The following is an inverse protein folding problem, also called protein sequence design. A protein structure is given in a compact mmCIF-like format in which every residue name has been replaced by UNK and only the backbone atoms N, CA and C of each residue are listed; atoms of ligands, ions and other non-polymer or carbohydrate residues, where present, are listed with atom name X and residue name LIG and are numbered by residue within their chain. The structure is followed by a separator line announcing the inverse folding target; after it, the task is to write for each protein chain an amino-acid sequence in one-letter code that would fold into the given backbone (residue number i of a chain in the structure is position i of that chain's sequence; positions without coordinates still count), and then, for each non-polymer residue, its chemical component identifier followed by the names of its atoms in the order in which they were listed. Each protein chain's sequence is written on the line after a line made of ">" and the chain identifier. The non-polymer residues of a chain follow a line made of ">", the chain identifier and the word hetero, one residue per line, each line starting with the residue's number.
data_IF_026870598440
#
_entry.id   IF_026870598440
#
_cell.length_a   1.000
_cell.length_b   1.000
_cell.length_c   1.000
_cell.angle_alpha   90.00
_cell.angle_beta   90.00
_cell.angle_gamma   90.00
#
_symmetry.space_group_name_H-M   'P 1'
#
loop_
_entity.id
_entity.type
_entity.pdbx_description
1 polymer ?
#
# COMPACT_ATOMS: atom_id res chain seq x y z
N UNK A 1 5.82 -23.97 -44.86
CA UNK A 1 5.35 -24.77 -43.68
C UNK A 1 6.09 -24.44 -42.45
N UNK A 2 5.52 -23.93 -41.64
CA UNK A 2 5.71 -23.70 -39.96
C UNK A 2 7.69 -23.83 -39.78
N UNK A 3 7.47 -22.42 -39.49
CA UNK A 3 8.66 -22.37 -38.41
C UNK A 3 8.18 -21.86 -37.22
N UNK A 4 7.58 -23.16 -35.85
CA UNK A 4 7.49 -23.07 -35.15
C UNK A 4 8.53 -22.51 -34.30
N UNK A 5 8.34 -21.14 -33.57
CA UNK A 5 9.18 -20.86 -33.19
C UNK A 5 8.47 -20.45 -31.41
N UNK A 6 8.85 -21.36 -30.30
CA UNK A 6 8.86 -21.22 -29.24
C UNK A 6 9.91 -21.82 -28.44
N UNK A 7 10.75 -20.89 -27.50
CA UNK A 7 10.37 -20.63 -26.51
C UNK A 7 11.04 -19.01 -25.90
N UNK A 8 10.28 -18.30 -25.97
CA UNK A 8 10.35 -16.60 -25.27
C UNK A 8 9.79 -17.23 -24.14
N UNK A 9 9.59 -18.47 -23.58
CA UNK A 9 9.20 -18.22 -21.61
C UNK A 9 10.16 -17.79 -20.73
N UNK A 10 11.00 -18.22 -20.63
CA UNK A 10 12.29 -17.36 -19.81
C UNK A 10 12.58 -16.26 -19.65
N UNK A 11 12.87 -15.14 -20.42
CA UNK A 11 12.82 -13.99 -20.48
C UNK A 11 11.35 -13.42 -20.20
N UNK A 12 10.20 -13.90 -20.73
CA UNK A 12 9.08 -12.89 -20.38
C UNK A 12 8.53 -13.69 -18.55
N UNK A 13 8.98 -14.32 -17.57
CA UNK A 13 9.08 -15.41 -17.03
C UNK A 13 9.81 -14.16 -15.95
N UNK A 14 11.18 -13.95 -16.08
CA UNK A 14 12.13 -12.98 -15.55
C UNK A 14 11.21 -11.66 -15.22
N UNK A 15 10.32 -11.31 -16.53
CA UNK A 15 10.43 -9.37 -16.99
C UNK A 15 9.09 -9.76 -15.77
N UNK A 16 7.93 -10.56 -15.80
CA UNK A 16 7.58 -10.67 -14.89
C UNK A 16 8.00 -10.91 -13.34
N UNK A 17 8.69 -11.77 -13.15
CA UNK A 17 9.29 -11.45 -11.67
C UNK A 17 9.85 -10.20 -11.12
N UNK A 18 10.67 -9.72 -12.01
CA UNK A 18 11.23 -8.47 -11.86
C UNK A 18 10.10 -7.42 -11.67
N UNK A 19 8.90 -7.13 -12.59
CA UNK A 19 7.59 -6.32 -12.30
C UNK A 19 6.95 -6.83 -11.42
N UNK A 20 6.95 -8.00 -10.66
CA UNK A 20 6.22 -7.73 -9.15
C UNK A 20 7.14 -7.61 -8.31
N UNK A 21 8.29 -8.30 -8.24
CA UNK A 21 9.50 -7.72 -7.10
C UNK A 21 9.85 -6.47 -7.04
N UNK A 22 10.16 -5.48 -7.91
CA UNK A 22 10.48 -4.30 -8.25
C UNK A 22 8.82 -3.22 -7.02
N UNK A 23 7.82 -3.18 -7.32
CA UNK A 23 7.04 -2.40 -6.39
C UNK A 23 7.08 -2.86 -5.23
N UNK A 24 7.20 -3.91 -4.67
CA UNK A 24 7.10 -4.68 -3.33
C UNK A 24 8.40 -4.45 -3.04
N UNK A 25 9.22 -4.24 -3.53
CA UNK A 25 10.82 -4.11 -2.67
C UNK A 25 10.70 -2.81 -2.26
N UNK A 26 10.27 -1.43 -3.00
CA UNK A 26 10.08 -0.36 -2.52
C UNK A 26 8.86 -0.38 -1.19
N UNK A 27 7.88 -1.10 -1.42
CA UNK A 27 6.64 -1.44 -0.58
C UNK A 27 7.74 -1.95 0.69
N UNK A 28 8.36 -3.15 0.90
CA UNK A 28 8.77 -3.53 1.63
C UNK A 28 10.07 -2.60 2.67
N UNK A 29 11.13 -1.79 1.97
CA UNK A 29 11.71 -1.05 1.95
C UNK A 29 11.01 0.63 3.07
N UNK A 30 9.56 1.06 2.50
CA UNK A 30 8.95 1.79 3.23
C UNK A 30 8.59 1.45 4.55
N UNK A 31 7.97 0.30 4.55
CA UNK A 31 7.55 -1.22 5.65
C UNK A 31 8.97 -0.90 6.74
N UNK A 32 9.97 -1.27 6.51
CA UNK A 32 11.34 -1.30 7.11
C UNK A 32 11.82 -0.09 7.71
N UNK A 33 12.00 0.93 6.90
CA UNK A 33 12.15 2.21 7.31
C UNK A 33 11.22 2.77 8.51
N UNK A 34 9.55 2.50 7.97
CA UNK A 34 8.84 2.41 9.37
C UNK A 34 9.12 1.94 10.62
N UNK A 35 9.30 0.84 10.67
CA UNK A 35 9.46 0.02 11.63
C UNK A 35 10.50 -0.08 12.66
N UNK A 36 11.52 0.43 11.46
CA UNK A 36 13.16 0.91 11.94
C UNK A 36 13.10 2.33 13.10
N UNK A 37 12.19 2.95 12.42
CA UNK A 37 11.91 4.64 13.01
C UNK A 37 10.73 4.28 14.36
N UNK A 38 10.14 3.46 14.38
CA UNK A 38 9.09 3.09 15.70
C UNK A 38 10.15 2.43 16.85
N UNK A 39 10.98 2.03 16.57
CA UNK A 39 11.63 1.14 17.35
C UNK A 39 13.24 1.58 18.11
N UNK A 40 13.41 2.99 17.20
CA UNK A 40 14.43 4.13 18.12
C UNK A 40 13.80 4.23 19.15
N UNK A 41 14.84 3.98 20.03
CA UNK A 41 14.32 4.55 21.64
C UNK A 41 14.87 6.18 21.85
N UNK A 42 15.36 6.71 20.85
CA UNK A 42 15.69 8.24 20.95
C UNK A 42 15.03 9.28 20.62
N UNK A 43 13.73 8.82 18.98
CA UNK A 43 13.43 9.78 18.54
C UNK A 43 11.94 9.89 19.58
N UNK A 44 11.97 11.39 19.71
CA UNK A 44 10.35 11.53 20.22
C UNK A 44 9.19 11.49 19.33
N UNK A 45 8.30 11.21 19.64
CA UNK A 45 6.97 11.16 18.38
C UNK A 45 6.76 12.32 17.58
N UNK A 46 7.24 13.41 17.55
CA UNK A 46 7.51 14.47 16.89
C UNK A 46 8.37 14.10 15.63
N UNK A 47 9.48 13.06 15.85
CA UNK A 47 10.57 12.97 14.96
C UNK A 47 10.15 11.94 14.30
N UNK A 48 9.66 11.18 14.94
CA UNK A 48 8.93 9.86 14.29
C UNK A 48 7.99 10.03 13.37
N UNK A 49 6.53 10.83 13.17
CA UNK A 49 5.86 11.52 12.88
C UNK A 49 6.48 12.25 11.18
N UNK A 50 8.04 13.29 11.49
CA UNK A 50 8.61 14.00 10.62
C UNK A 50 9.09 13.21 9.58
N UNK A 51 9.69 11.49 10.47
CA UNK A 51 10.71 10.67 9.49
C UNK A 51 9.39 9.76 8.75
N UNK A 52 8.13 9.69 9.05
CA UNK A 52 7.26 9.05 8.10
C UNK A 52 6.81 9.78 6.96
N UNK A 53 6.59 11.14 7.53
CA UNK A 53 6.20 12.20 6.10
C UNK A 53 7.35 12.41 5.63
N UNK A 54 8.90 12.57 5.62
CA UNK A 54 9.87 13.61 4.88
C UNK A 54 10.45 11.92 4.04
N UNK A 55 10.48 10.92 4.84
CA UNK A 55 11.13 9.33 4.45
C UNK A 55 10.33 8.13 4.19
N UNK A 56 9.11 7.72 4.50
CA UNK A 56 8.49 6.45 4.74
C UNK A 56 7.46 6.67 3.37
N UNK A 57 6.90 8.08 3.49
CA UNK A 57 5.36 8.43 2.38
C UNK A 57 6.30 9.02 1.48
N UNK A 58 7.51 9.25 0.87
CA UNK A 58 7.81 8.99 -0.33
C UNK A 58 8.45 8.13 -0.73
N UNK A 59 9.15 7.28 -0.14
CA UNK A 59 9.41 6.20 -0.96
C UNK A 59 8.27 4.99 -1.16
N UNK A 60 7.02 5.18 -0.09
CA UNK A 60 5.92 4.60 -0.69
C UNK A 60 5.16 4.89 -1.64
N UNK A 61 5.14 6.53 -2.10
CA UNK A 61 4.37 7.05 -3.00
C UNK A 61 5.13 6.46 -4.70
N UNK A 62 6.57 6.32 -4.28
CA UNK A 62 7.18 5.88 -5.58
C UNK A 62 6.80 4.73 -6.08
N UNK A 63 6.46 3.61 -5.08
CA UNK A 63 5.91 2.03 -5.58
C UNK A 63 5.21 2.12 -6.70
N UNK A 64 4.09 3.35 -7.01
CA UNK A 64 3.19 2.92 -8.39
C UNK A 64 4.07 3.60 -9.49
N UNK A 65 4.99 4.19 -9.47
CA UNK A 65 5.76 5.06 -10.31
C UNK A 65 7.10 4.07 -10.31
N UNK A 66 7.13 3.10 -9.98
CA UNK A 66 8.30 1.84 -9.93
C UNK A 66 7.34 0.75 -11.29
N UNK A 67 6.37 0.65 -10.77
CA UNK A 67 5.41 -0.58 -11.17
C UNK A 67 5.01 0.16 -12.73
N UNK A 68 4.82 0.99 -12.95
CA UNK A 68 4.13 1.58 -13.63
C UNK A 68 5.98 1.71 -15.41
N UNK A 69 6.62 2.17 -14.63
CA UNK A 69 8.51 1.73 -15.15
C UNK A 69 8.00 0.31 -15.64
N UNK A 70 7.83 -0.28 -14.90
CA UNK A 70 8.59 -2.07 -15.00
C UNK A 70 7.62 -2.51 -15.87
N UNK A 71 6.23 -1.99 -15.65
CA UNK A 71 5.12 -2.60 -16.57
C UNK A 71 5.01 -2.25 -17.87
N UNK A 72 5.49 -1.18 -18.37
CA UNK A 72 5.10 -0.51 -19.85
C UNK A 72 5.28 -1.65 -21.17
N UNK A 73 6.18 -2.74 -20.50
CA UNK A 73 6.64 -3.58 -21.57
C UNK A 73 5.42 -5.04 -21.32
N UNK A 74 4.61 -4.57 -20.55
CA UNK A 74 3.82 -5.76 -19.94
C UNK A 74 2.27 -5.58 -20.92
N UNK A 75 1.76 -7.14 -21.58
CA UNK A 75 1.01 -6.69 -21.82
C UNK A 75 -0.46 -6.31 -20.78
N UNK A 76 -1.03 -5.20 -21.85
CA UNK A 76 -2.63 -4.83 -20.43
C UNK A 76 -2.88 -5.84 -19.50
N UNK A 77 -3.53 -7.08 -19.94
CA UNK A 77 -3.98 -8.04 -18.88
C UNK A 77 -3.57 -8.58 -17.74
N UNK A 78 -2.03 -8.70 -18.36
CA UNK A 78 -0.99 -8.90 -17.07
C UNK A 78 -1.04 -8.21 -16.20
N UNK A 79 -0.61 -6.74 -16.48
CA UNK A 79 -0.74 -5.38 -15.89
C UNK A 79 -1.82 -5.73 -14.75
N UNK A 80 -3.00 -6.03 -15.23
CA UNK A 80 -4.33 -5.88 -14.29
C UNK A 80 -4.40 -7.21 -13.52
N UNK A 81 -3.76 -8.06 -13.33
CA UNK A 81 -3.54 -9.42 -12.59
C UNK A 81 -2.34 -9.20 -12.08
N UNK A 82 -1.40 -8.06 -12.59
CA UNK A 82 -0.13 -8.06 -11.13
C UNK A 82 -0.76 -6.85 -10.10
N UNK A 83 -1.08 -5.90 -11.03
CA UNK A 83 -1.82 -4.91 -9.87
C UNK A 83 -2.47 -5.37 -8.88
N UNK A 84 -3.75 -6.39 -9.35
CA UNK A 84 -4.47 -6.94 -8.05
C UNK A 84 -4.04 -7.34 -7.17
N UNK A 85 -3.04 -7.97 -8.27
CA UNK A 85 -2.67 -9.42 -7.06
C UNK A 85 -1.45 -8.53 -6.08
N UNK A 86 -0.74 -7.81 -6.19
CA UNK A 86 -0.24 -6.99 -5.55
C UNK A 86 -0.96 -5.80 -4.88
N UNK A 87 -1.97 -5.21 -4.90
CA UNK A 87 -3.45 -4.54 -4.56
C UNK A 87 -3.91 -5.75 -3.34
N UNK A 88 -4.23 -6.77 -3.52
CA UNK A 88 -4.96 -7.89 -2.88
C UNK A 88 -3.70 -7.98 -1.31
N UNK A 89 -2.36 -8.12 -1.78
CA UNK A 89 -1.32 -8.06 -0.74
C UNK A 89 -1.35 -7.49 -0.28
N UNK A 90 -1.47 -6.21 -0.48
CA UNK A 90 -1.35 -4.85 0.57
C UNK A 90 -2.68 -4.84 1.15
N UNK A 91 -3.67 -5.15 0.52
CA UNK A 91 -4.75 -4.97 1.21
C UNK A 91 -4.80 -5.99 2.47
N UNK A 92 -4.29 -6.93 2.41
CA UNK A 92 -4.45 -8.25 3.83
C UNK A 92 -3.47 -7.73 4.66
N UNK A 93 -2.18 -7.26 4.43
CA UNK A 93 -1.32 -6.73 4.88
C UNK A 93 -1.60 -5.78 5.44
N UNK A 94 -2.06 -4.61 4.93
CA UNK A 94 -3.10 -3.14 5.68
C UNK A 94 -3.44 -3.41 6.63
N UNK A 95 -4.68 -4.57 6.47
CA UNK A 95 -6.26 -4.89 7.04
C UNK A 95 -5.49 -5.25 8.43
N UNK A 96 -4.37 -6.71 8.53
CA UNK A 96 -4.15 -7.23 9.43
C UNK A 96 -2.77 -6.23 10.34
N UNK A 97 -1.88 -5.58 10.40
CA UNK A 97 -1.45 -4.73 10.86
C UNK A 97 -2.27 -3.71 11.67
N UNK A 98 -3.03 -2.99 10.77
CA UNK A 98 -4.10 -1.80 11.60
C UNK A 98 -4.32 -2.73 12.59
N UNK A 99 -5.62 -3.58 12.44
CA UNK A 99 -6.01 -4.23 12.95
C UNK A 99 -5.17 -4.78 14.17
N UNK A 100 -4.34 -5.62 14.29
CA UNK A 100 -3.48 -6.03 15.00
C UNK A 100 -2.63 -4.85 16.55
N UNK A 101 -2.49 -3.53 15.88
CA UNK A 101 -2.27 -2.44 16.52
C UNK A 101 -3.16 -1.92 17.12
N UNK A 102 -3.94 -1.53 16.72
CA UNK A 102 -5.54 -1.18 17.46
C UNK A 102 -5.78 -2.35 18.96
N UNK A 103 -6.10 -3.55 18.51
CA UNK A 103 -6.29 -4.19 19.69
C UNK A 103 -5.67 -4.36 20.62
N UNK A 104 -4.36 -4.19 20.49
CA UNK A 104 -3.14 -3.92 21.27
C UNK A 104 -3.40 -3.31 22.28
N UNK A 105 -3.62 -2.02 21.64
CA UNK A 105 -4.01 -0.76 22.57
C UNK A 105 -5.52 -0.81 23.28
N UNK A 106 -6.17 -1.52 22.90
CA UNK A 106 -7.46 -2.02 23.38
C UNK A 106 -7.35 -2.72 24.64
N UNK A 107 -6.69 -3.88 24.83
CA UNK A 107 -5.73 -4.15 25.66
C UNK A 107 -5.20 -4.15 27.00
N UNK A 108 -5.35 -2.54 26.69
CA UNK A 108 -4.27 -1.70 27.93
C UNK A 108 -5.55 -0.34 28.73
N UNK A 109 -7.28 -1.05 28.28
CA UNK A 109 -8.58 0.13 28.62
C UNK A 109 -8.54 -0.74 30.17
N UNK A 110 -8.59 0.19 31.07
CA UNK A 110 -9.12 -0.05 32.48
C UNK A 110 -10.50 -0.23 32.82
N UNK A 111 -11.51 0.19 31.84
CA UNK A 111 -12.85 0.13 32.26
C UNK A 111 -13.30 -0.48 30.58
N UNK A 112 -12.70 -1.50 30.35
CA UNK A 112 -13.30 -2.08 28.66
C UNK A 112 -12.89 -0.87 27.66
N UNK A 113 -12.90 -1.74 26.43
CA UNK A 113 -12.86 -0.86 24.83
C UNK A 113 -13.91 -0.24 25.19
N UNK A 114 -14.62 0.22 23.81
CA UNK A 114 -15.85 0.99 23.28
C UNK A 114 -16.18 -0.38 22.26
N UNK A 115 -15.13 -0.74 21.40
CA UNK A 115 -15.52 -1.53 20.15
C UNK A 115 -14.83 -3.14 20.59
N UNK A 116 -15.49 -3.94 20.46
CA UNK A 116 -14.86 -5.51 20.99
C UNK A 116 -13.86 -5.54 20.02
N UNK A 117 -13.01 -6.65 20.06
CA UNK A 117 -11.57 -6.79 18.84
C UNK A 117 -12.62 -7.03 17.52
N UNK A 118 -13.48 -7.96 17.16
CA UNK A 118 -14.49 -8.83 16.62
C UNK A 118 -15.42 -7.83 15.65
N UNK A 119 -15.29 -6.13 15.99
CA UNK A 119 -16.50 -5.17 15.92
C UNK A 119 -15.47 -4.51 14.29
N UNK A 120 -14.55 -4.54 14.97
CA UNK A 120 -12.95 -4.24 13.94
C UNK A 120 -12.87 -4.73 13.02
N UNK A 121 -13.02 -5.41 12.76
CA UNK A 121 -12.62 -7.07 11.27
C UNK A 121 -13.08 -6.41 10.18
N UNK A 122 -14.28 -6.30 9.91
CA UNK A 122 -14.75 -5.74 9.00
C UNK A 122 -14.49 -3.89 8.34
N UNK A 123 -14.28 -3.08 9.40
CA UNK A 123 -13.98 -1.51 9.18
C UNK A 123 -12.43 -1.52 9.00
N UNK A 124 -11.36 -2.83 9.41
CA UNK A 124 -10.23 -2.88 9.05
C UNK A 124 -9.76 -4.16 8.02
N UNK A 125 -10.44 -4.69 7.68
CA UNK A 125 -11.07 -5.51 5.76
C UNK A 125 -11.47 -4.44 4.89
N UNK A 126 -12.14 -3.53 5.39
CA UNK A 126 -12.82 -2.09 3.99
C UNK A 126 -11.70 -1.02 3.95
N UNK A 127 -10.58 -0.62 4.97
CA UNK A 127 -9.44 -0.39 5.09
C UNK A 127 -8.41 -0.82 4.21
N UNK A 128 -8.04 -1.94 4.62
CA UNK A 128 -7.09 -2.55 4.04
C UNK A 128 -7.37 -2.71 1.70
N UNK A 129 -8.79 -2.86 2.04
CA UNK A 129 -9.17 -2.76 0.44
C UNK A 129 -9.25 -1.67 -0.20
N UNK A 130 -9.41 -0.61 0.51
CA UNK A 130 -9.16 0.87 -0.24
C UNK A 130 -7.99 1.06 -0.21
N UNK A 131 -7.00 0.89 0.61
CA UNK A 131 -5.62 1.00 0.16
C UNK A 131 -4.94 0.54 -0.58
N UNK A 132 -5.15 -0.81 -0.76
CA UNK A 132 -4.88 -2.03 -2.09
C UNK A 132 -4.96 -1.74 -3.12
N UNK A 133 -6.58 -1.56 -3.46
CA UNK A 133 -7.39 -1.03 -4.19
C UNK A 133 -6.69 0.52 -4.93
N UNK A 134 -6.56 1.23 -4.02
CA UNK A 134 -6.07 2.95 -4.45
C UNK A 134 -4.92 2.92 -4.83
N UNK A 135 -3.74 2.13 -4.38
CA UNK A 135 -2.29 1.24 -4.79
C UNK A 135 -2.12 0.76 -5.94
N UNK A 136 -3.66 -0.21 -6.45
CA UNK A 136 -3.26 -0.64 -8.03
C UNK A 136 -3.96 0.10 -8.70
N UNK A 137 -4.91 0.92 -8.54
CA UNK A 137 -5.40 1.59 -9.27
C UNK A 137 -4.08 2.91 -9.70
N UNK A 138 -3.81 3.25 -9.34
CA UNK A 138 -2.05 4.47 -9.30
C UNK A 138 -1.43 4.12 -10.27
N UNK A 139 -1.02 2.36 -9.75
CA UNK A 139 -0.19 1.69 -10.77
C UNK A 139 -0.44 1.30 -12.17
N UNK A 140 -1.92 0.73 -11.87
CA UNK A 140 -2.67 0.26 -13.36
C UNK A 140 -2.70 2.05 -14.37
N UNK A 141 -3.35 2.92 -13.67
CA UNK A 141 -3.44 4.09 -14.46
C UNK A 141 -1.94 4.99 -15.17
N UNK A 142 -1.04 5.01 -13.93
CA UNK A 142 0.04 5.10 -14.49
C UNK A 142 0.98 4.61 -15.46
N UNK A 143 0.57 3.37 -15.41
CA UNK A 143 1.46 1.78 -16.27
C UNK A 143 0.80 2.05 -17.68
N UNK A 144 -0.51 2.57 -17.80
CA UNK A 144 -1.26 2.79 -18.93
C UNK A 144 -0.93 4.22 -19.84
N UNK A 145 -0.59 5.25 -19.10
CA UNK A 145 -0.02 6.39 -19.89
C UNK A 145 1.56 6.79 -20.03
N UNK A 146 2.03 5.80 -19.42
CA UNK A 146 3.47 5.43 -19.46
C UNK A 146 3.69 4.50 -21.06
N UNK A 147 2.56 3.56 -21.05
CA UNK A 147 2.67 3.12 -22.21
C UNK A 147 2.33 3.55 -23.16
N UNK A 148 1.69 4.46 -23.09
CA UNK A 148 1.06 5.77 -24.21
C UNK A 148 1.80 6.33 -24.83
N UNK A 149 3.35 6.15 -24.09
CA UNK A 149 4.15 7.52 -24.26
C UNK A 149 4.51 8.58 -23.54
N UNK A 150 4.14 8.57 -22.65
CA UNK A 150 4.00 10.23 -21.80
C UNK A 150 4.52 9.32 -20.65
N UNK A 151 5.59 9.13 -20.60
CA UNK A 151 6.44 8.98 -19.44
C UNK A 151 6.26 9.61 -18.30
N UNK A 152 6.54 11.05 -17.99
CA UNK A 152 6.20 11.97 -17.38
C UNK A 152 4.87 11.85 -16.88
N UNK A 153 4.07 12.29 -17.55
CA UNK A 153 2.69 12.52 -16.97
C UNK A 153 2.29 10.63 -16.52
N UNK A 154 2.65 9.82 -16.45
CA UNK A 154 2.40 8.51 -16.14
C UNK A 154 2.54 8.41 -14.86
N UNK A 155 3.85 8.82 -14.65
CA UNK A 155 4.47 8.78 -13.19
C UNK A 155 3.78 9.71 -12.50
N UNK A 156 3.66 10.84 -12.96
CA UNK A 156 3.29 11.92 -12.31
C UNK A 156 1.58 11.61 -11.77
N UNK A 157 1.08 10.91 -12.77
CA UNK A 157 -0.40 10.47 -12.44
C UNK A 157 -0.64 8.91 -11.29
N UNK A 158 0.34 8.32 -11.05
CA UNK A 158 1.23 7.01 -10.79
C UNK A 158 0.57 7.79 -9.19
N UNK A 159 1.68 8.65 -9.05
CA UNK A 159 2.02 9.54 -8.09
C UNK A 159 0.90 10.02 -7.31
N UNK A 160 0.13 11.20 -8.06
CA UNK A 160 -0.90 11.95 -7.94
C UNK A 160 -2.34 11.11 -7.23
N UNK A 161 -2.83 9.95 -7.78
CA UNK A 161 -3.52 9.30 -7.48
C UNK A 161 -3.45 8.71 -6.04
N UNK A 162 -2.07 7.57 -5.87
CA UNK A 162 -1.91 7.68 -4.79
C UNK A 162 -1.93 8.46 -3.60
N UNK A 163 -1.18 9.59 -4.01
CA UNK A 163 -1.87 10.84 -2.84
C UNK A 163 -2.88 10.75 -2.51
N UNK A 164 -3.87 11.25 -3.48
CA UNK A 164 -4.93 11.72 -3.66
C UNK A 164 -5.47 10.46 -2.18
N UNK A 165 -5.62 9.63 -3.32
CA UNK A 165 -6.32 7.97 -2.48
C UNK A 165 -5.86 8.21 -0.78
N UNK A 166 -4.78 8.18 -0.85
CA UNK A 166 -3.80 8.24 0.53
C UNK A 166 -4.00 9.30 1.31
N UNK A 167 -4.49 10.71 1.36
CA UNK A 167 -5.10 11.52 2.06
C UNK A 167 -6.83 11.38 2.09
N UNK A 168 -7.33 11.16 1.18
CA UNK A 168 -8.59 10.58 1.86
C UNK A 168 -8.97 9.52 2.65
N UNK A 169 -8.16 8.50 2.63
CA UNK A 169 -8.14 7.58 3.67
C UNK A 169 -7.53 7.61 4.83
N UNK A 170 -6.15 8.68 5.06
CA UNK A 170 -6.02 9.23 5.86
C UNK A 170 -7.50 9.44 7.11
N UNK A 171 -7.83 10.86 6.57
CA UNK A 171 -8.93 11.88 6.84
C UNK A 171 -10.16 11.19 7.23
N UNK A 172 -10.90 9.80 6.30
CA UNK A 172 -11.54 8.81 6.32
C UNK A 172 -11.49 8.03 7.52
N UNK A 173 -10.53 7.41 7.32
CA UNK A 173 -9.86 6.49 8.54
C UNK A 173 -9.75 7.47 9.94
N UNK A 174 -8.94 8.55 10.03
CA UNK A 174 -8.70 9.33 10.71
C UNK A 174 -10.52 10.10 11.52
N UNK A 175 -11.50 10.06 10.62
CA UNK A 175 -12.27 10.54 11.48
C UNK A 175 -13.27 8.97 12.08
N UNK A 176 -12.75 7.43 11.06
CA UNK A 176 -13.59 5.93 12.03
C UNK A 176 -12.89 6.04 13.08
N UNK A 177 -11.96 6.22 13.64
CA UNK A 177 -10.93 5.76 14.16
C UNK A 177 -11.33 6.89 15.50
N UNK A 178 -11.52 7.75 15.47
CA UNK A 178 -12.33 8.73 16.52
C UNK A 178 -13.60 8.75 17.26
N UNK A 179 -14.30 8.08 16.51
CA UNK A 179 -15.50 7.33 16.34
C UNK A 179 -16.08 5.82 17.06
N UNK A 180 -15.08 5.14 16.30
CA UNK A 180 -14.85 3.62 16.68
C UNK A 180 -13.85 3.17 17.85
N UNK A 181 -13.33 3.77 18.23
CA UNK A 181 -11.77 3.09 18.92
C UNK A 181 -11.90 4.22 20.56
N UNK A 182 -11.23 3.73 21.76
CA UNK A 182 -11.62 4.41 22.28
C UNK A 182 -11.75 3.41 23.93
N UNK A 183 -11.83 3.99 25.30
CA UNK A 183 -11.76 3.28 26.01
C UNK A 183 -13.07 3.87 26.76
N UNK A 184 -13.92 3.44 27.59
CA UNK A 184 -14.92 3.19 28.40
C UNK A 184 -14.34 4.67 29.51
N UNK A 185 -14.94 5.33 30.08
CA UNK A 185 -14.84 6.26 31.29
C UNK A 185 -15.73 5.66 32.35
N UNK A 186 -14.96 6.17 33.72
CA UNK A 186 -15.56 5.51 34.90
C UNK A 186 -17.41 6.89 34.76
N UNK A 187 -18.12 6.19 34.89
CA UNK A 187 -19.27 6.76 35.25
C UNK A 187 -19.89 7.31 36.11
#
# INVERSE_FOLDING_TARGET
>A
MMASMTPSRPLERRKLVVGIAGPLSVIVLAYVLWWVSDRLLYVGPLDRAAFGWLVVMPVWLLSPAVAALLWRGLPPGRTTVVATAIGAVIAVATATLTWTSITSELGRCQFGPRTSAGELVVPMAILGLAVGAGWAASAHVGSAIVRSGWLWRGLGAGIGLLVASTFVLIVGAGLAFMLFTGCNRPI
#
